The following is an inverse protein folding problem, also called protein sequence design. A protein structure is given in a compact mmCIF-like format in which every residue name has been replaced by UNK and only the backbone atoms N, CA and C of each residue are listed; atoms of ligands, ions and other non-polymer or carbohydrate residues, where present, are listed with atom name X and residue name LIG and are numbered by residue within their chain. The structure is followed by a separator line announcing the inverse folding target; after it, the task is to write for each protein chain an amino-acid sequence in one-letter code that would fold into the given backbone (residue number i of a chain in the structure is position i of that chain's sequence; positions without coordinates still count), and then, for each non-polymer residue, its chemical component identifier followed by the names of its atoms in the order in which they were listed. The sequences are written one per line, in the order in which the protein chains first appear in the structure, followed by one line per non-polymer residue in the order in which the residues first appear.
data_IF_620498300319
#
_entry.id   IF_620498300319
#
_cell.length_a   1.000
_cell.length_b   1.000
_cell.length_c   1.000
_cell.angle_alpha   90.00
_cell.angle_beta   90.00
_cell.angle_gamma   90.00
#
_symmetry.space_group_name_H-M   'P 1'
#
loop_
_entity.id
_entity.type
_entity.pdbx_description
1 polymer ?
#
# COMPACT_ATOMS: atom_id res chain seq x y z
N UNK A 1 38.62 -16.27 -1.09
CA UNK A 1 38.25 -16.93 0.44
C UNK A 1 36.90 -16.87 0.65
N UNK A 2 35.66 -16.24 0.19
CA UNK A 2 34.29 -16.67 1.08
C UNK A 2 34.01 -18.01 0.76
N UNK A 3 34.32 -18.87 -0.16
CA UNK A 3 34.00 -20.25 -0.24
C UNK A 3 33.87 -20.88 0.85
N UNK A 4 34.12 -20.79 2.00
CA UNK A 4 34.27 -21.94 3.05
C UNK A 4 33.55 -21.10 4.24
N UNK A 5 32.49 -20.73 4.09
CA UNK A 5 31.43 -19.76 4.74
C UNK A 5 30.23 -20.55 4.02
N UNK A 6 29.67 -21.35 4.99
CA UNK A 6 28.05 -21.57 4.89
C UNK A 6 27.33 -20.39 4.07
N UNK A 7 26.36 -20.74 2.68
CA UNK A 7 25.39 -19.89 2.69
C UNK A 7 24.54 -18.75 3.57
N UNK A 8 24.03 -19.40 4.42
CA UNK A 8 23.43 -18.78 5.46
C UNK A 8 24.07 -17.85 6.32
N UNK A 9 25.62 -17.81 6.62
CA UNK A 9 26.00 -16.90 6.93
C UNK A 9 26.36 -15.80 6.53
N UNK A 10 26.83 -16.43 4.95
CA UNK A 10 27.21 -15.08 3.97
C UNK A 10 25.80 -14.13 3.80
N UNK A 11 24.69 -14.85 3.57
CA UNK A 11 23.45 -13.91 3.58
C UNK A 11 23.29 -13.59 4.48
N UNK A 12 23.43 -13.58 6.31
CA UNK A 12 23.40 -13.05 7.18
C UNK A 12 24.24 -11.72 7.21
N UNK A 13 25.56 -11.79 6.62
CA UNK A 13 26.34 -10.53 6.67
C UNK A 13 25.62 -9.71 5.17
N UNK A 14 25.27 -9.98 4.66
CA UNK A 14 24.47 -9.06 3.16
C UNK A 14 23.71 -8.20 4.15
N UNK A 15 22.64 -9.14 4.59
CA UNK A 15 21.59 -8.72 5.29
C UNK A 15 21.60 -7.34 6.57
N UNK A 16 22.73 -7.57 7.37
CA UNK A 16 23.19 -6.58 7.76
C UNK A 16 23.54 -5.00 7.57
N UNK A 17 23.83 -5.02 5.71
CA UNK A 17 23.98 -3.84 5.49
C UNK A 17 22.47 -3.15 4.41
N UNK A 18 21.30 -3.93 4.82
CA UNK A 18 20.34 -3.28 4.71
C UNK A 18 20.05 -1.72 4.81
N UNK A 19 20.23 -0.70 3.86
CA UNK A 19 20.32 0.76 3.67
C UNK A 19 21.72 1.33 3.67
N UNK A 20 22.30 0.12 3.17
CA UNK A 20 23.92 0.97 2.57
C UNK A 20 24.39 0.43 2.00
N UNK A 21 23.64 1.33 0.62
CA UNK A 21 23.69 1.15 -0.81
C UNK A 21 24.79 0.97 -1.10
N UNK A 22 26.28 2.09 -0.30
CA UNK A 22 27.78 1.57 -1.68
C UNK A 22 28.27 0.32 -0.97
N UNK A 23 27.95 0.10 0.28
CA UNK A 23 28.16 -1.55 1.20
C UNK A 23 27.64 -3.08 -0.28
N UNK A 24 25.99 -2.99 -0.42
CA UNK A 24 25.19 -3.49 -1.28
C UNK A 24 25.90 -3.81 -2.85
N UNK A 25 26.12 -2.33 -2.99
CA UNK A 25 26.67 -2.28 -4.65
C UNK A 25 28.17 -2.54 -4.72
N UNK A 26 28.99 -2.48 -3.46
CA UNK A 26 30.03 -3.29 -3.93
C UNK A 26 29.95 -4.52 -3.91
N UNK A 27 28.89 -4.94 -2.79
CA UNK A 27 28.71 -6.84 -2.47
C UNK A 27 28.37 -7.16 -4.15
N UNK A 28 27.54 -6.52 -4.88
CA UNK A 28 27.19 -6.71 -5.84
C UNK A 28 27.63 -7.35 -6.81
N UNK A 29 28.98 -6.54 -6.81
CA UNK A 29 29.94 -6.49 -8.35
C UNK A 29 30.83 -8.12 -7.93
N UNK A 30 31.26 -8.60 -6.21
CA UNK A 30 31.89 -10.03 -5.78
C UNK A 30 31.87 -10.95 -6.09
N UNK A 31 30.62 -11.54 -6.25
CA UNK A 31 30.15 -12.83 -7.27
C UNK A 31 29.12 -12.83 -7.87
N UNK A 32 28.29 -13.40 -8.20
CA UNK A 32 26.65 -14.03 -8.86
C UNK A 32 25.52 -13.81 -8.13
N UNK A 33 25.90 -15.14 -6.67
CA UNK A 33 25.86 -15.37 -5.30
C UNK A 33 25.33 -13.66 -4.75
N UNK A 34 26.64 -12.96 -4.31
CA UNK A 34 26.33 -11.66 -3.58
C UNK A 34 25.46 -10.63 -4.18
N UNK A 35 25.51 -11.00 -5.71
CA UNK A 35 25.28 -10.14 -6.84
C UNK A 35 23.43 -10.04 -6.54
N UNK A 36 22.76 -11.56 -6.16
CA UNK A 36 21.40 -11.67 -6.56
C UNK A 36 20.85 -11.84 -4.77
N UNK A 37 21.26 -11.65 -3.89
CA UNK A 37 21.14 -10.95 -2.56
C UNK A 37 20.71 -9.07 -2.47
N UNK A 38 22.39 -9.18 -2.87
CA UNK A 38 22.46 -7.45 -2.75
C UNK A 38 21.33 -6.75 -3.74
N UNK A 39 21.08 -6.94 -4.88
CA UNK A 39 20.10 -6.51 -5.95
C UNK A 39 18.73 -6.87 -5.07
N UNK A 40 18.52 -8.05 -4.54
CA UNK A 40 17.19 -8.07 -3.60
C UNK A 40 16.99 -6.78 -2.32
N UNK A 41 17.92 -6.58 -2.10
CA UNK A 41 18.08 -5.22 -0.92
C UNK A 41 18.29 -4.26 -1.51
N UNK A 42 18.77 -3.51 -2.55
CA UNK A 42 19.14 -2.45 -3.61
C UNK A 42 17.83 -2.03 -3.93
N UNK A 43 16.60 -3.12 -4.00
CA UNK A 43 15.85 -2.60 -5.44
C UNK A 43 14.26 -2.96 -4.19
N UNK A 44 14.76 -3.68 -3.14
CA UNK A 44 13.80 -4.04 -1.84
C UNK A 44 12.48 -2.59 -1.98
N UNK A 45 12.95 -1.31 -2.33
CA UNK A 45 12.43 -0.38 -2.29
C UNK A 45 12.67 0.28 -3.20
N UNK A 46 11.13 0.85 -3.85
CA UNK A 46 11.12 1.64 -4.97
C UNK A 46 10.58 2.76 -4.83
N UNK A 47 10.86 4.20 -5.06
CA UNK A 47 10.19 5.27 -4.83
C UNK A 47 10.03 5.72 -6.26
N UNK A 48 8.77 6.13 -6.53
CA UNK A 48 8.76 7.24 -7.93
C UNK A 48 8.16 8.25 -7.84
N UNK A 49 9.03 9.27 -7.58
CA UNK A 49 8.76 10.58 -7.32
C UNK A 49 8.75 11.40 -9.02
N UNK A 50 7.61 11.68 -9.44
CA UNK A 50 7.48 12.24 -10.50
C UNK A 50 6.92 13.75 -10.53
N UNK A 51 8.86 14.20 -9.91
CA UNK A 51 8.49 16.14 -10.12
C UNK A 51 8.41 16.43 -11.38
N UNK A 52 7.36 17.16 -12.13
CA UNK A 52 7.47 18.08 -12.90
C UNK A 52 8.52 18.90 -13.44
N UNK A 53 10.24 18.13 -13.27
CA UNK A 53 11.24 19.00 -13.43
C UNK A 53 11.53 19.00 -15.15
N UNK A 54 11.17 20.85 -15.50
CA UNK A 54 11.15 20.81 -16.69
C UNK A 54 12.28 20.70 -17.80
N UNK A 55 13.31 19.95 -17.00
CA UNK A 55 14.56 19.23 -18.06
C UNK A 55 15.52 18.29 -18.23
N UNK A 56 14.41 17.62 -17.45
CA UNK A 56 14.84 16.08 -17.41
C UNK A 56 14.31 14.73 -17.91
N UNK A 57 14.46 14.72 -19.29
CA UNK A 57 14.24 13.73 -20.04
C UNK A 57 14.08 12.23 -18.97
N UNK A 58 13.27 12.02 -19.08
CA UNK A 58 13.15 10.63 -17.90
C UNK A 58 13.48 9.54 -19.42
N UNK A 59 14.87 8.77 -18.91
CA UNK A 59 14.55 7.61 -19.93
C UNK A 59 13.62 7.14 -19.66
N UNK A 60 12.82 6.60 -20.59
CA UNK A 60 11.46 5.63 -20.13
C UNK A 60 11.71 4.88 -19.34
N UNK A 61 10.80 4.46 -18.24
CA UNK A 61 11.14 3.68 -16.84
C UNK A 61 10.90 2.20 -17.33
N UNK A 62 9.71 2.61 -18.41
CA UNK A 62 9.95 1.39 -19.29
C UNK A 62 10.19 0.46 -19.79
N UNK A 63 11.29 1.16 -20.45
CA UNK A 63 12.24 1.21 -20.96
C UNK A 63 13.46 -0.08 -20.20
N UNK A 64 13.77 0.39 -18.96
CA UNK A 64 14.28 0.04 -17.86
C UNK A 64 13.80 -1.20 -17.50
N UNK A 65 12.97 -1.41 -17.03
CA UNK A 65 12.13 -2.78 -16.82
C UNK A 65 11.67 -3.48 -17.60
N UNK A 66 11.58 -3.32 -18.99
CA UNK A 66 11.54 -4.03 -20.62
C UNK A 66 12.83 -4.88 -20.85
N UNK A 67 14.19 -3.97 -20.82
CA UNK A 67 15.18 -4.70 -21.06
C UNK A 67 16.07 -5.52 -19.71
N UNK A 68 15.18 -5.02 -18.67
CA UNK A 68 15.78 -5.90 -16.89
C UNK A 68 14.32 -6.02 -16.30
N UNK A 69 13.75 -6.87 -16.18
CA UNK A 69 12.72 -7.50 -15.32
C UNK A 69 12.99 -7.60 -13.93
N UNK A 70 13.91 -7.88 -13.85
CA UNK A 70 14.93 -8.34 -12.54
C UNK A 70 14.52 -7.19 -11.27
N UNK A 71 15.07 -6.20 -11.50
CA UNK A 71 14.84 -5.05 -10.36
C UNK A 71 13.04 -5.15 -9.86
N UNK A 72 12.12 -5.13 -11.11
CA UNK A 72 10.72 -5.88 -10.92
C UNK A 72 9.75 -6.78 -9.75
N UNK A 73 11.25 -7.53 -9.89
CA UNK A 73 10.53 -8.75 -9.11
C UNK A 73 11.45 -9.06 -8.06
N UNK A 74 12.45 -7.61 -7.95
CA UNK A 74 12.51 -7.57 -6.07
C UNK A 74 11.94 -6.58 -5.67
N UNK A 75 11.50 -4.98 -5.83
CA UNK A 75 10.36 -4.43 -5.47
C UNK A 75 9.40 -5.20 -4.39
N UNK A 76 9.62 -4.61 -3.37
CA UNK A 76 8.49 -5.45 -2.18
C UNK A 76 7.97 -4.19 -1.95
N UNK A 77 8.39 -2.87 -1.81
CA UNK A 77 7.76 -1.71 -1.35
C UNK A 77 7.63 -0.37 -2.54
N UNK A 78 6.68 0.08 -2.59
CA UNK A 78 6.64 0.80 -3.59
C UNK A 78 6.08 1.96 -2.75
N UNK A 79 6.85 3.20 -3.00
CA UNK A 79 5.95 4.46 -3.17
C UNK A 79 5.70 5.47 -4.30
N UNK A 80 4.30 5.98 -4.36
CA UNK A 80 3.98 6.88 -5.40
C UNK A 80 3.67 8.26 -4.92
N UNK A 81 4.72 8.73 -5.40
CA UNK A 81 4.49 10.61 -4.80
C UNK A 81 4.10 11.27 -6.78
N UNK A 82 2.94 11.36 -6.98
CA UNK A 82 2.43 11.05 -8.24
C UNK A 82 1.33 12.34 -8.92
N UNK A 83 2.31 12.62 -10.03
CA UNK A 83 1.45 12.94 -11.17
C UNK A 83 1.39 11.33 -11.96
N UNK A 84 0.37 10.46 -12.75
CA UNK A 84 0.67 8.74 -12.63
C UNK A 84 0.94 8.56 -13.81
N UNK A 85 0.76 9.48 -15.16
CA UNK A 85 1.11 8.87 -16.47
C UNK A 85 1.80 7.91 -16.89
N UNK A 86 3.00 8.72 -16.61
CA UNK A 86 4.46 8.03 -17.13
C UNK A 86 4.99 7.09 -16.51
N UNK A 87 4.27 6.84 -15.20
CA UNK A 87 4.47 5.50 -14.65
C UNK A 87 3.89 4.34 -14.76
N UNK A 88 2.72 3.90 -15.37
CA UNK A 88 1.76 2.97 -15.35
C UNK A 88 2.09 1.39 -15.84
N UNK A 89 2.81 1.87 -16.94
CA UNK A 89 3.17 0.28 -17.68
C UNK A 89 4.60 -0.07 -16.64
N UNK A 90 5.09 0.50 -15.61
CA UNK A 90 6.16 -0.18 -14.67
C UNK A 90 5.16 -1.21 -13.48
N UNK A 91 4.48 -0.23 -12.70
CA UNK A 91 3.78 -0.99 -12.28
C UNK A 91 3.42 -2.62 -12.77
N UNK A 92 3.18 -3.09 -13.49
CA UNK A 92 3.01 -4.32 -14.09
C UNK A 92 4.09 -5.35 -13.58
N UNK A 93 5.06 -4.77 -13.69
CA UNK A 93 6.30 -5.67 -13.35
C UNK A 93 6.64 -6.07 -11.69
N UNK A 94 5.91 -5.27 -10.78
CA UNK A 94 6.03 -5.65 -9.25
C UNK A 94 4.65 -6.28 -8.75
N UNK A 95 5.07 -7.99 -9.24
CA UNK A 95 3.92 -8.65 -9.13
C UNK A 95 4.34 -9.33 -7.74
N UNK A 96 5.30 -8.83 -6.74
CA UNK A 96 5.62 -9.86 -5.35
C UNK A 96 5.46 -8.37 -4.61
N UNK A 97 4.80 -7.25 -4.70
CA UNK A 97 4.74 -6.09 -3.68
C UNK A 97 4.12 -6.69 -2.41
N UNK A 98 4.55 -6.16 -1.51
CA UNK A 98 3.83 -6.18 -0.20
C UNK A 98 3.60 -4.99 0.60
N UNK A 99 3.99 -3.93 -0.09
CA UNK A 99 3.71 -2.70 0.53
C UNK A 99 3.85 -1.42 -0.33
N UNK A 100 2.45 -0.88 -0.57
CA UNK A 100 2.44 0.41 -1.28
C UNK A 100 1.88 1.47 -0.23
N UNK A 101 2.53 2.76 -0.71
CA UNK A 101 2.34 4.24 -0.25
C UNK A 101 2.45 4.55 -1.33
N UNK A 102 0.62 5.42 -1.68
CA UNK A 102 0.38 6.26 -2.68
C UNK A 102 0.58 7.97 -1.63
N UNK A 103 0.97 9.04 -2.44
CA UNK A 103 1.18 9.78 -1.66
C UNK A 103 0.91 11.01 -2.41
N UNK A 104 0.22 12.37 -1.96
CA UNK A 104 0.51 13.55 -2.79
C UNK A 104 1.30 14.35 -3.22
N UNK A 105 1.62 14.86 -4.51
CA UNK A 105 2.87 15.66 -4.85
C UNK A 105 2.57 17.03 -4.99
N UNK A 106 1.19 17.62 -5.11
CA UNK A 106 1.36 18.99 -4.81
C UNK A 106 -0.57 19.67 -4.69
N UNK A 107 -1.46 19.07 -5.19
CA UNK A 107 -2.48 19.00 -5.36
C UNK A 107 -3.46 17.85 -4.88
N UNK A 108 -4.08 17.23 -4.28
CA UNK A 108 -4.47 15.56 -4.74
C UNK A 108 -5.75 15.60 -6.12
N UNK A 109 -4.83 15.07 -6.73
CA UNK A 109 -5.60 14.33 -7.79
C UNK A 109 -6.74 12.81 -7.12
N UNK A 110 -8.20 13.59 -7.62
CA UNK A 110 -8.87 12.42 -7.36
C UNK A 110 -8.70 11.71 -8.37
N UNK A 111 -9.25 10.39 -7.50
CA UNK A 111 -9.49 8.91 -8.30
C UNK A 111 -9.97 9.24 -9.56
N UNK A 112 -11.17 10.26 -9.79
CA UNK A 112 -11.61 10.58 -10.88
C UNK A 112 -11.02 10.66 -12.25
N UNK A 113 -10.29 11.63 -12.02
CA UNK A 113 -9.14 12.70 -12.64
C UNK A 113 -8.06 11.96 -13.40
N UNK A 114 -7.65 10.30 -12.36
CA UNK A 114 -6.50 9.73 -13.11
C UNK A 114 -6.92 8.85 -14.62
N UNK A 115 -5.99 8.70 -15.15
CA UNK A 115 -5.95 7.85 -16.43
C UNK A 115 -6.44 6.42 -16.03
N UNK A 116 -7.11 6.32 -17.57
CA UNK A 116 -7.94 5.00 -16.68
C UNK A 116 -6.53 3.92 -16.90
N UNK A 117 -5.44 3.47 -17.78
CA UNK A 117 -4.48 2.82 -17.61
C UNK A 117 -3.70 2.58 -16.27
N UNK A 118 -3.83 4.00 -15.43
CA UNK A 118 -3.50 4.61 -13.92
C UNK A 118 -4.15 3.23 -13.41
N UNK A 119 -5.58 3.76 -13.42
CA UNK A 119 -6.00 2.80 -12.33
C UNK A 119 -6.49 1.51 -12.69
N UNK A 120 -6.56 1.39 -13.63
CA UNK A 120 -6.51 -0.39 -13.81
C UNK A 120 -5.22 -1.24 -13.29
N UNK A 121 -4.04 -0.10 -13.67
CA UNK A 121 -2.70 -0.84 -12.30
C UNK A 121 -3.02 -0.96 -11.32
N UNK A 122 -3.07 0.49 -10.87
CA UNK A 122 -3.60 0.02 -9.30
C UNK A 122 -4.52 -0.47 -8.98
N UNK A 123 -5.55 -1.01 -9.45
CA UNK A 123 -6.78 -1.79 -9.48
C UNK A 123 -5.46 -3.28 -9.41
N UNK A 124 -4.64 -3.72 -10.52
CA UNK A 124 -4.34 -4.75 -10.58
C UNK A 124 -3.18 -4.63 -8.97
N UNK A 125 -2.39 -4.03 -8.53
CA UNK A 125 -1.41 -3.73 -7.70
C UNK A 125 -2.21 -3.87 -6.27
N UNK A 126 -3.94 -3.41 -6.32
CA UNK A 126 -4.55 -3.58 -5.08
C UNK A 126 -5.31 -5.06 -5.04
N UNK A 127 -5.16 -5.90 -6.27
CA UNK A 127 -5.44 -7.22 -6.10
C UNK A 127 -4.52 -8.27 -5.88
N UNK A 128 -2.98 -7.65 -5.30
CA UNK A 128 -1.59 -8.84 -5.59
C UNK A 128 -2.29 -9.48 -3.74
N UNK A 129 -1.64 -10.72 -4.09
CA UNK A 129 -2.40 -11.56 -2.66
C UNK A 129 -1.41 -11.61 -1.44
N UNK A 130 0.21 -11.14 -2.17
CA UNK A 130 1.21 -10.57 -1.33
C UNK A 130 1.26 -9.24 -0.75
N UNK A 131 0.20 -8.44 -1.35
CA UNK A 131 -0.20 -7.05 -0.22
C UNK A 131 -0.30 -7.01 0.90
N UNK A 132 0.28 -6.99 1.98
CA UNK A 132 0.20 -6.64 3.51
C UNK A 132 -0.04 -5.57 4.09
N UNK A 133 0.48 -4.54 3.32
CA UNK A 133 0.54 -3.08 3.83
C UNK A 133 0.01 -2.04 2.76
N UNK A 134 -1.10 -1.28 3.31
CA UNK A 134 -1.02 -0.29 2.06
C UNK A 134 -1.56 0.87 2.76
N UNK A 135 -0.97 2.27 2.58
CA UNK A 135 -0.68 3.47 2.87
C UNK A 135 -1.58 4.43 1.82
N UNK A 136 -2.14 5.22 1.99
CA UNK A 136 -3.33 6.29 0.75
C UNK A 136 -3.30 7.25 2.12
N UNK A 137 -2.09 8.11 1.48
CA UNK A 137 -2.47 9.81 2.20
C UNK A 137 -2.66 10.44 1.03
N UNK A 138 -4.53 10.80 1.10
CA UNK A 138 -4.88 11.70 0.13
C UNK A 138 -5.85 11.68 -0.24
N UNK A 139 -6.63 12.83 -0.34
CA UNK A 139 -8.03 13.23 -1.43
C UNK A 139 -7.98 12.42 -2.67
N UNK A 140 -7.24 11.05 -2.65
CA UNK A 140 -7.45 10.45 -4.02
C UNK A 140 -8.74 9.60 -3.94
N UNK A 141 -10.09 9.57 -3.08
CA UNK A 141 -10.99 8.73 -3.52
C UNK A 141 -10.93 7.42 -4.21
N UNK A 142 -10.11 6.50 -3.85
CA UNK A 142 -9.52 5.71 -3.83
C UNK A 142 -10.56 4.56 -3.91
N UNK A 143 -11.26 3.86 -4.64
CA UNK A 143 -12.15 2.79 -4.20
C UNK A 143 -11.72 1.81 -2.99
N UNK A 144 -12.59 1.72 -1.58
CA UNK A 144 -11.81 0.75 -1.13
C UNK A 144 -12.50 -0.82 -0.89
N UNK A 145 -13.61 -0.88 -2.25
CA UNK A 145 -14.33 -2.15 -2.28
C UNK A 145 -12.77 -2.94 -3.02
N UNK A 146 -12.07 -2.53 -3.84
CA UNK A 146 -10.59 -2.75 -4.03
C UNK A 146 -9.87 -4.05 -2.94
N UNK A 147 -10.33 -3.77 -1.44
CA UNK A 147 -9.05 -3.96 -0.79
C UNK A 147 -9.99 -5.38 -0.24
N UNK A 148 -11.45 -5.62 -0.91
CA UNK A 148 -12.05 -7.10 -0.41
C UNK A 148 -11.08 -7.99 -1.12
N UNK A 149 -10.24 -7.60 -2.11
CA UNK A 149 -9.28 -8.80 -2.97
C UNK A 149 -7.99 -9.33 -2.35
N UNK A 150 -7.24 -8.75 -1.36
CA UNK A 150 -5.74 -8.40 -0.69
C UNK A 150 -6.00 -9.68 0.40
N UNK A 151 -6.69 -10.42 0.54
CA UNK A 151 -6.53 -11.46 1.86
C UNK A 151 -5.41 -11.01 2.57
N UNK A 152 -4.47 -10.91 2.44
CA UNK A 152 -3.38 -10.36 3.06
C UNK A 152 -3.06 -9.72 3.71
N UNK A 153 -3.54 -8.53 3.58
CA UNK A 153 -3.74 -6.82 4.25
C UNK A 153 -3.67 -6.84 5.46
N UNK A 154 -3.29 -6.46 6.10
CA UNK A 154 -2.94 -6.60 7.58
C UNK A 154 -2.53 -4.73 7.87
N UNK A 155 -2.14 -4.42 7.63
CA UNK A 155 -2.26 -2.61 7.47
C UNK A 155 -2.49 -1.68 6.62
N UNK A 156 -3.14 -0.75 7.13
CA UNK A 156 -4.14 -0.35 6.25
C UNK A 156 -3.67 1.32 7.05
N UNK A 157 -3.45 2.02 6.32
CA UNK A 157 -3.42 3.67 6.75
C UNK A 157 -4.28 4.85 4.98
N UNK A 158 -5.49 4.85 6.31
CA UNK A 158 -5.77 6.18 4.95
C UNK A 158 -5.86 7.52 5.85
N UNK A 159 -5.40 8.48 5.14
CA UNK A 159 -5.51 10.02 5.28
C UNK A 159 -5.66 10.70 4.95
N UNK A 160 -6.49 11.95 4.53
CA UNK A 160 -7.10 12.74 4.34
C UNK A 160 -8.03 12.71 2.85
N UNK A 161 -8.74 11.62 3.28
CA UNK A 161 -9.83 11.30 2.45
C UNK A 161 -11.39 12.21 2.77
N UNK A 162 -11.58 13.19 2.44
CA UNK A 162 -12.83 13.33 2.13
C UNK A 162 -13.80 12.58 1.73
N UNK A 163 -14.96 12.30 2.00
CA UNK A 163 -16.05 11.31 2.01
C UNK A 163 -16.48 11.30 0.68
N UNK A 164 -16.17 11.38 -0.52
CA UNK A 164 -17.02 10.70 -1.71
C UNK A 164 -18.18 10.21 -1.28
N UNK A 165 -18.89 10.33 -1.30
CA UNK A 165 -20.43 9.48 -1.07
C UNK A 165 -20.51 9.08 -2.74
N UNK A 166 -20.16 8.89 -3.46
CA UNK A 166 -19.84 8.00 -4.70
C UNK A 166 -18.72 6.90 -4.41
N UNK A 167 -19.69 5.16 -3.78
CA UNK A 167 -19.38 4.37 -4.24
C UNK A 167 -19.65 3.93 -5.61
N UNK A 168 -19.02 4.78 -6.21
CA UNK A 168 -18.81 4.76 -7.50
C UNK A 168 -18.89 2.95 -7.72
N UNK A 169 -20.20 2.99 -8.72
CA UNK A 169 -20.33 1.47 -9.38
C UNK A 169 -19.01 0.90 -9.94
N UNK A 170 -18.66 -0.23 -8.97
CA UNK A 170 -17.86 -1.18 -9.61
C UNK A 170 -17.80 -1.52 -10.63
N UNK A 171 -16.51 -1.12 -11.65
CA UNK A 171 -16.80 -1.99 -13.17
C UNK A 171 -16.71 -3.34 -12.96
N UNK A 172 -17.79 -4.00 -13.21
CA UNK A 172 -18.92 -5.20 -12.86
C UNK A 172 -18.04 -6.06 -13.66
N UNK A 173 -16.46 -6.14 -13.53
CA UNK A 173 -15.22 -7.36 -14.34
C UNK A 173 -13.88 -7.26 -13.33
N UNK A 174 -13.98 -7.82 -11.91
CA UNK A 174 -13.42 -8.15 -11.42
C UNK A 174 -12.99 -9.42 -11.48
N UNK A 175 -11.50 -9.47 -11.68
CA UNK A 175 -11.29 -10.84 -12.21
C UNK A 175 -11.73 -12.02 -11.14
N UNK A 176 -12.21 -13.23 -11.51
CA UNK A 176 -12.79 -13.44 -11.02
C UNK A 176 -11.59 -15.06 -10.26
N UNK A 177 -11.13 -14.17 -8.70
CA UNK A 177 -9.85 -15.02 -8.07
C UNK A 177 -10.38 -16.53 -7.34
N UNK A 178 -10.00 -17.66 -8.05
CA UNK A 178 -10.50 -18.91 -7.70
C UNK A 178 -10.67 -20.04 -6.27
N UNK A 179 -9.63 -18.75 -5.29
CA UNK A 179 -9.79 -20.03 -3.68
C UNK A 179 -10.01 -18.67 -2.80
N UNK A 180 -11.38 -19.16 -1.84
CA UNK A 180 -11.43 -18.22 -0.61
C UNK A 180 -10.63 -18.32 0.14
N UNK A 181 -9.39 -17.42 0.19
CA UNK A 181 -8.50 -17.12 1.65
C UNK A 181 -9.35 -15.88 2.38
N UNK A 182 -9.24 -16.61 3.50
CA UNK A 182 -9.25 -15.55 4.71
C UNK A 182 -8.62 -14.92 4.81
N UNK A 183 -8.54 -13.69 5.28
CA UNK A 183 -7.36 -12.34 5.73
C UNK A 183 -7.87 -11.74 6.88
N UNK A 184 -7.34 -11.30 7.55
CA UNK A 184 -7.66 -10.04 9.16
C UNK A 184 -6.70 -8.92 8.99
N UNK A 185 -7.53 -7.78 9.09
CA UNK A 185 -6.46 -6.24 9.80
C UNK A 185 -5.66 -6.75 10.90
N UNK A 186 -4.86 -6.25 11.11
CA UNK A 186 -3.89 -6.03 12.15
C UNK A 186 -3.73 -4.21 12.91
N UNK A 187 -3.63 -3.76 11.94
CA UNK A 187 -3.34 -2.58 12.06
C UNK A 187 -4.41 -1.66 11.30
N UNK A 188 -5.33 -0.41 11.80
CA UNK A 188 -6.20 0.28 11.08
C UNK A 188 -5.75 1.55 11.40
N UNK A 189 -5.53 2.41 10.47
CA UNK A 189 -5.24 4.30 10.93
C UNK A 189 -5.86 4.91 9.68
N UNK A 190 -7.06 5.65 10.71
CA UNK A 190 -7.59 6.24 9.45
C UNK A 190 -8.17 7.69 10.32
N UNK A 191 -7.49 8.92 9.22
CA UNK A 191 -7.38 10.72 9.77
C UNK A 191 -9.12 10.20 10.35
N UNK A 192 -10.23 10.06 9.45
CA UNK A 192 -11.63 10.61 9.72
C UNK A 192 -12.52 9.26 10.49
N UNK A 193 -13.71 9.14 11.28
CA UNK A 193 -14.26 7.84 11.33
C UNK A 193 -15.07 7.66 10.02
N UNK A 194 -15.44 8.78 9.45
CA UNK A 194 -15.94 8.38 8.30
C UNK A 194 -14.97 7.59 7.20
N UNK A 195 -13.92 7.62 7.24
CA UNK A 195 -13.39 6.90 6.38
C UNK A 195 -13.69 5.14 7.46
N UNK A 196 -13.46 5.10 8.55
CA UNK A 196 -13.61 3.74 9.43
C UNK A 196 -15.12 3.51 8.52
N UNK A 197 -16.35 4.08 8.89
CA UNK A 197 -17.42 3.98 8.04
C UNK A 197 -17.31 3.25 7.05
N UNK A 198 -16.81 3.87 5.94
CA UNK A 198 -16.48 3.57 4.72
C UNK A 198 -15.86 1.99 4.70
N UNK A 199 -14.79 1.88 5.09
CA UNK A 199 -14.02 0.45 5.06
C UNK A 199 -14.67 -0.32 6.00
N UNK A 200 -15.88 0.00 6.84
CA UNK A 200 -16.69 -0.93 7.71
C UNK A 200 -17.73 -1.29 6.91
N UNK A 201 -18.54 -0.56 6.03
CA UNK A 201 -19.29 -0.85 5.15
C UNK A 201 -18.84 -1.71 3.85
N UNK A 202 -17.38 -1.28 3.50
CA UNK A 202 -16.38 -1.87 2.26
C UNK A 202 -16.48 -3.35 2.87
N UNK A 203 -16.37 -4.20 4.19
CA UNK A 203 -15.83 -4.90 4.71
C UNK A 203 -16.58 -5.62 5.29
N UNK A 204 -17.90 -5.04 5.49
CA UNK A 204 -19.37 -5.68 6.67
C UNK A 204 -20.70 -6.02 5.45
N UNK A 205 -20.49 -4.97 4.63
CA UNK A 205 -21.29 -5.44 3.27
C UNK A 205 -21.75 -6.77 3.18
N UNK A 206 -22.31 -7.35 3.28
CA UNK A 206 -22.74 -9.28 3.16
C UNK A 206 -22.60 -10.22 1.73
N UNK A 207 -21.36 -9.73 1.27
CA UNK A 207 -20.34 -10.40 0.49
C UNK A 207 -20.27 -11.97 1.16
N UNK A 208 -20.31 -12.90 0.98
CA UNK A 208 -20.15 -14.51 1.63
C UNK A 208 -18.87 -14.34 1.27
N UNK A 209 -18.32 -13.71 -0.02
CA UNK A 209 -17.31 -13.88 -0.62
C UNK A 209 -15.91 -12.73 0.15
N UNK A 210 -16.40 -12.04 0.86
CA UNK A 210 -15.47 -10.90 1.63
C UNK A 210 -14.74 -11.42 2.40
N UNK A 211 -13.19 -10.83 1.65
CA UNK A 211 -12.39 -12.11 2.56
C UNK A 211 -11.58 -11.09 3.61
N UNK A 212 -11.79 -10.63 3.99
CA UNK A 212 -11.41 -9.58 5.16
C UNK A 212 -12.16 -9.30 5.79
N UNK A 213 -11.72 -9.67 7.29
CA UNK A 213 -12.30 -8.86 9.25
C UNK A 213 -11.75 -7.77 9.63
N UNK A 214 -12.38 -7.16 9.94
CA UNK A 214 -11.82 -6.63 10.96
C UNK A 214 -11.65 -6.82 12.36
N UNK A 215 -12.02 -7.74 12.52
CA UNK A 215 -12.55 -8.86 14.37
C UNK A 215 -11.16 -9.30 15.01
N UNK A 216 -10.00 -9.11 14.28
CA UNK A 216 -8.73 -9.53 14.80
C UNK A 216 -8.06 -8.30 14.76
N UNK A 217 -8.38 -7.02 14.79
CA UNK A 217 -7.39 -5.65 14.20
C UNK A 217 -7.19 -5.20 15.99
N UNK A 218 -5.89 -5.61 15.94
CA UNK A 218 -4.88 -4.93 17.55
C UNK A 218 -4.78 -3.76 17.56
N UNK A 219 -4.25 -3.07 16.31
CA UNK A 219 -4.17 -1.76 16.39
C UNK A 219 -5.00 -0.79 15.86
N UNK A 220 -5.94 0.34 16.62
CA UNK A 220 -6.41 1.40 15.69
C UNK A 220 -5.99 2.47 16.23
N UNK A 221 -6.07 3.98 15.16
CA UNK A 221 -5.53 4.95 15.33
C UNK A 221 -6.22 5.44 14.63
N UNK A 222 -7.17 7.23 15.21
CA UNK A 222 -8.20 7.20 14.82
C UNK A 222 -8.31 8.67 15.10
N UNK A 223 -8.80 9.70 14.17
CA UNK A 223 -9.41 10.85 15.18
C UNK A 223 -11.06 11.40 15.12
N UNK A 224 -11.32 11.81 15.95
CA UNK A 224 -12.63 12.17 16.51
C UNK A 224 -12.90 13.90 16.25
N UNK A 225 -13.97 14.38 15.30
CA UNK A 225 -14.19 15.53 15.35
C UNK A 225 -15.72 15.68 15.18
N UNK A 226 -16.31 14.76 15.49
CA UNK A 226 -18.08 15.14 16.30
C UNK A 226 -18.51 14.36 16.92
N UNK A 227 -19.68 14.59 17.32
CA UNK A 227 -20.60 13.67 17.83
C UNK A 227 -21.33 12.50 17.05
N UNK A 228 -21.11 12.61 15.71
CA UNK A 228 -21.36 11.56 14.64
C UNK A 228 -20.15 10.41 14.57
N UNK A 229 -18.76 10.96 14.67
CA UNK A 229 -18.19 10.32 14.39
C UNK A 229 -17.67 9.38 15.95
N UNK A 230 -18.24 10.08 16.99
CA UNK A 230 -18.61 8.89 18.14
C UNK A 230 -19.38 7.50 18.37
N UNK A 231 -20.24 8.00 17.62
CA UNK A 231 -21.38 7.06 17.03
C UNK A 231 -20.58 5.89 16.16
N UNK A 232 -19.77 6.64 14.89
CA UNK A 232 -19.44 5.36 14.26
C UNK A 232 -18.35 4.33 14.90
N UNK A 233 -16.96 5.91 15.97
CA UNK A 233 -15.98 4.76 16.59
C UNK A 233 -16.53 4.06 17.48
N UNK A 234 -17.93 3.84 18.46
CA UNK A 234 -18.37 3.18 18.96
C UNK A 234 -18.78 1.41 18.41
N UNK A 235 -19.52 2.15 17.13
CA UNK A 235 -19.44 0.53 16.64
C UNK A 235 -18.26 -0.37 16.19
N UNK A 236 -17.47 0.55 15.75
CA UNK A 236 -16.11 -0.24 15.30
C UNK A 236 -15.35 -0.70 16.22
N UNK A 237 -15.03 -0.32 17.58
CA UNK A 237 -14.65 -0.58 19.06
C UNK A 237 -15.43 -1.87 19.56
N UNK A 238 -16.76 -1.64 19.39
CA UNK A 238 -17.90 -2.77 19.62
C UNK A 238 -17.33 -4.14 18.30
N UNK A 239 -16.97 -4.17 17.42
CA UNK A 239 -16.60 -5.64 16.12
C UNK A 239 -15.16 -5.92 16.87
N UNK A 240 -14.45 -4.93 17.02
CA UNK A 240 -12.91 -5.24 17.77
C UNK A 240 -12.37 -5.18 18.94
N UNK A 241 -13.11 -5.02 19.87
CA UNK A 241 -13.13 -5.01 21.63
C UNK A 241 -11.90 -6.25 21.73
N UNK A 242 -12.90 -7.55 21.57
CA UNK A 242 -11.58 -8.44 21.96
C UNK A 242 -10.45 -8.90 21.65
N UNK A 243 -9.59 -8.08 20.30
CA UNK A 243 -8.57 -8.39 20.06
C UNK A 243 -7.25 -6.75 20.19
N UNK A 244 -8.50 -5.84 20.27
CA UNK A 244 -7.86 -4.54 20.18
C UNK A 244 -6.30 -4.38 21.60
N UNK A 245 -4.97 -4.22 20.85
CA UNK A 245 -4.44 -4.12 22.30
C UNK A 245 -3.89 -2.53 21.87
N UNK A 246 -3.88 -1.65 21.09
CA UNK A 246 -3.33 -0.19 21.00
C UNK A 246 -4.47 0.09 20.32
N UNK A 247 -5.05 1.39 21.41
CA UNK A 247 -6.06 2.59 20.54
C UNK A 247 -5.37 3.72 21.07
N UNK A 248 -5.17 4.30 19.59
CA UNK A 248 -4.83 5.88 20.03
C UNK A 248 -5.82 6.37 18.86
N UNK A 249 -6.53 7.64 20.09
CA UNK A 249 -7.38 8.64 19.91
C UNK A 249 -7.19 9.72 19.78
N UNK A 250 -7.19 10.93 18.57
CA UNK A 250 -7.11 12.45 18.75
C UNK A 250 -8.68 13.05 18.37
N UNK A 251 -8.97 13.25 19.60
CA UNK A 251 -10.20 14.20 20.12
C UNK A 251 -9.97 15.61 19.48
N UNK A 252 -10.47 16.17 18.75
CA UNK A 252 -10.49 17.72 17.90
C UNK A 252 -12.05 18.60 18.84
N UNK A 253 -11.97 19.32 19.30
CA UNK A 253 -13.13 19.91 19.81
C UNK A 253 -12.80 21.29 18.96
N UNK A 254 -13.78 20.63 17.86
CA UNK A 254 -13.80 22.56 16.90
C UNK A 254 -13.80 23.73 18.23
N UNK A 255 -13.48 24.93 18.27
CA UNK A 255 -13.96 26.02 18.50
C UNK A 255 -15.54 26.51 17.58
N UNK A 256 -16.39 26.84 19.02
CA UNK A 256 -17.22 27.02 18.27
C UNK A 256 -17.00 28.43 17.30
N UNK A 257 -17.37 28.33 15.96
CA UNK A 257 -17.13 29.16 14.52
C UNK A 257 -18.29 30.85 15.64
N UNK A 258 -17.77 31.42 15.66
CA UNK A 258 -18.20 32.54 16.44
C UNK A 258 -19.02 33.66 15.32
#
# INVERSE_FOLDING_TARGET
MFSSLPPEIINAIILEFSGDFESLEACSRVSSYFCDISQQLLFKTLTIDLKPYPSIQYTNLQDIFSDNTRPGLCVRVLRLKVSPETATDVLYYMQHLRSISIEPHDSATPWSSMSEKLRAALITLLSLPTLVQLKIATESQIPLIFLRQCPQLKDLQIMDQLPDHTLGNCPQSCPNFSRPTYGYFESLTAQSCDVCEEVLKGLTDRDPASRLSVNQLRRFNGEILDSRSVDVFQKFINLCAGFLEIINIVILFGMPES
#
